data_IF_606708345329
#
_entry.id   IF_606708345329
#
_cell.length_a   1.000
_cell.length_b   1.000
_cell.length_c   1.000
_cell.angle_alpha   90.00
_cell.angle_beta   90.00
_cell.angle_gamma   90.00
#
_symmetry.space_group_name_H-M   'P 1'
#
loop_
_entity.id
_entity.type
_entity.pdbx_description
1 polymer ?
#
# COMPACT_ATOMS: atom_id res chain seq x y z
N UNK A 1 -11.99 4.76 -0.28
CA UNK A 1 -11.19 4.87 -1.36
C UNK A 1 -11.19 3.33 -1.52
N UNK A 2 -10.28 3.30 -2.97
CA UNK A 2 -9.69 1.95 -3.51
C UNK A 2 -8.67 1.48 -1.96
N UNK A 3 -8.02 0.19 -2.37
CA UNK A 3 -7.20 -0.55 -1.45
C UNK A 3 -5.88 -0.72 -2.63
N UNK A 4 -4.80 -0.36 -2.07
CA UNK A 4 -3.52 -0.65 -2.47
C UNK A 4 -3.19 -1.93 -2.47
N UNK A 5 -2.85 -2.52 -2.98
CA UNK A 5 -2.12 -4.07 -2.76
C UNK A 5 -0.65 -4.10 -3.14
N UNK A 6 -0.04 -5.18 -2.65
CA UNK A 6 1.57 -5.56 -3.16
C UNK A 6 1.43 -6.26 -4.45
N UNK A 7 2.31 -5.47 -5.09
CA UNK A 7 2.48 -5.95 -7.15
C UNK A 7 3.33 -7.47 -7.20
N UNK A 8 4.17 -7.57 -6.13
CA UNK A 8 4.69 -9.11 -6.54
C UNK A 8 6.25 -8.81 -7.18
N UNK A 9 6.14 -7.12 -8.20
CA UNK A 9 7.37 -7.10 -8.97
C UNK A 9 8.69 -7.59 -8.33
N UNK A 10 8.96 -6.80 -7.14
CA UNK A 10 10.08 -6.80 -6.48
C UNK A 10 10.44 -7.95 -6.39
N UNK A 11 9.75 -9.16 -5.86
CA UNK A 11 10.47 -10.55 -5.57
C UNK A 11 10.05 -10.72 -4.38
N UNK A 12 9.88 -9.43 -3.00
CA UNK A 12 10.36 -9.52 -1.71
C UNK A 12 8.98 -9.83 -1.06
N UNK A 13 7.81 -9.34 -1.67
CA UNK A 13 6.57 -10.42 -1.04
C UNK A 13 5.39 -10.74 -2.18
N UNK A 14 4.74 -11.69 -1.82
CA UNK A 14 3.51 -11.94 -2.98
C UNK A 14 2.41 -10.73 -3.41
N UNK A 15 2.24 -11.07 -4.61
CA UNK A 15 1.26 -9.53 -4.64
C UNK A 15 0.06 -10.29 -4.40
N UNK A 16 -0.94 -9.20 -3.86
CA UNK A 16 -2.08 -8.71 -3.41
C UNK A 16 -2.25 -9.01 -2.20
N UNK A 17 -1.59 -8.63 -1.06
CA UNK A 17 -1.09 -8.39 0.02
C UNK A 17 -2.08 -6.98 0.46
N UNK A 18 -3.31 -6.56 1.25
CA UNK A 18 -3.63 -5.64 0.77
C UNK A 18 -2.54 -4.96 1.80
N UNK A 19 -2.50 -3.53 1.41
CA UNK A 19 -1.61 -2.46 2.22
C UNK A 19 -2.22 -1.08 2.61
N UNK A 20 -2.79 -0.37 2.20
CA UNK A 20 -3.38 0.74 2.58
C UNK A 20 -4.51 1.57 1.84
N UNK A 21 -5.70 2.73 2.30
CA UNK A 21 -6.56 2.83 1.90
C UNK A 21 -6.14 3.80 1.00
N UNK A 22 -6.73 4.24 -0.31
CA UNK A 22 -5.90 5.67 -1.10
C UNK A 22 -6.89 6.73 -0.26
N UNK A 23 -6.48 7.65 0.11
CA UNK A 23 -7.05 8.81 0.78
C UNK A 23 -7.19 10.02 -0.28
N UNK A 24 -6.14 10.14 -0.76
CA UNK A 24 -6.32 11.32 -1.82
C UNK A 24 -5.13 11.12 -3.35
N UNK A 25 -5.21 11.70 -4.53
CA UNK A 25 -4.67 11.17 -5.75
C UNK A 25 -4.18 13.00 -6.13
N UNK A 26 -2.88 13.20 -5.76
CA UNK A 26 -2.18 14.58 -6.15
C UNK A 26 -1.72 14.39 -7.56
N UNK A 27 -2.28 14.93 -8.60
CA UNK A 27 -1.78 15.09 -10.22
C UNK A 27 -1.08 16.36 -9.89
N UNK A 28 0.18 16.41 -10.29
CA UNK A 28 0.61 17.84 -10.92
C UNK A 28 0.78 17.84 -12.08
N UNK A 29 0.40 18.95 -12.88
CA UNK A 29 -0.01 19.21 -14.37
C UNK A 29 1.42 19.04 -14.95
N UNK A 30 2.92 19.04 -14.70
CA UNK A 30 4.02 19.14 -15.12
C UNK A 30 4.57 18.00 -14.99
N UNK A 31 4.38 16.87 -14.11
CA UNK A 31 4.87 15.92 -13.78
C UNK A 31 4.52 14.36 -14.76
N UNK A 32 5.38 13.48 -14.95
CA UNK A 32 4.92 12.41 -15.43
C UNK A 32 4.61 11.29 -14.48
N UNK A 33 4.56 11.55 -13.29
CA UNK A 33 3.87 10.44 -12.06
C UNK A 33 3.41 11.66 -11.16
N UNK A 34 2.10 10.47 -10.67
CA UNK A 34 0.91 10.79 -9.95
C UNK A 34 1.42 10.12 -8.41
N UNK A 35 1.36 11.31 -7.63
CA UNK A 35 1.67 11.01 -5.90
C UNK A 35 0.08 10.42 -5.63
N UNK A 36 0.04 9.15 -4.47
CA UNK A 36 -1.00 8.90 -4.24
C UNK A 36 -0.71 9.11 -2.87
N UNK A 37 -1.80 9.51 -2.03
CA UNK A 37 -1.60 9.80 -0.06
C UNK A 37 -2.56 8.62 0.26
N UNK A 38 -2.03 7.89 1.23
CA UNK A 38 -2.47 6.51 1.74
C UNK A 38 -2.80 6.64 3.46
N UNK A 39 -3.59 5.64 3.91
CA UNK A 39 -3.67 5.45 5.34
C UNK A 39 -3.43 4.15 5.46
N UNK A 40 -2.66 3.44 6.14
CA UNK A 40 -2.41 2.09 6.78
C UNK A 40 -3.40 1.33 6.99
N UNK A 41 -3.59 0.18 6.61
CA UNK A 41 -4.85 -0.74 6.97
C UNK A 41 -4.37 -1.47 8.17
N UNK A 42 -2.78 -1.71 8.76
CA UNK A 42 -2.55 -2.89 9.72
C UNK A 42 -2.21 -1.52 10.82
N UNK A 43 -2.54 -2.25 12.03
CA UNK A 43 -2.10 -1.61 13.28
C UNK A 43 -0.98 -2.37 13.56
N UNK A 44 0.24 -1.50 14.02
CA UNK A 44 1.47 -2.29 14.08
C UNK A 44 2.31 -1.82 15.57
N UNK A 45 0.95 -1.32 16.51
CA UNK A 45 1.21 -0.92 18.03
C UNK A 45 0.65 -2.03 19.10
N UNK A 46 -0.74 -2.19 18.48
CA UNK A 46 -1.78 -3.49 19.02
C UNK A 46 -2.16 -4.39 18.10
N UNK A 47 -1.61 -5.85 18.45
CA UNK A 47 -1.37 -6.69 17.67
C UNK A 47 -1.18 -8.07 18.12
N UNK A 48 -1.99 -9.39 17.97
CA UNK A 48 -1.91 -10.51 18.75
C UNK A 48 -0.85 -11.21 17.81
N UNK A 49 -1.23 -11.29 16.47
CA UNK A 49 -0.52 -11.73 15.49
C UNK A 49 0.30 -11.30 14.57
N UNK A 50 1.54 -11.90 14.33
CA UNK A 50 1.88 -11.32 12.75
C UNK A 50 2.44 -12.64 11.76
N UNK A 51 2.42 -12.04 10.91
CA UNK A 51 2.95 -13.54 9.35
C UNK A 51 4.16 -12.98 8.65
N UNK A 52 5.32 -14.20 8.86
CA UNK A 52 6.04 -13.97 7.97
C UNK A 52 5.93 -14.70 6.96
N UNK A 53 5.39 -13.55 5.60
CA UNK A 53 5.64 -13.81 4.26
C UNK A 53 6.99 -14.23 3.27
N UNK A 54 6.85 -15.02 2.78
CA UNK A 54 8.33 -15.53 1.84
C UNK A 54 7.67 -15.64 0.39
#
# INVERSE_FOLDING_TARGET
GDIAYTSGISEIYPPNIPVAQIVSIRKEQNQPFQTVVVEILGEIYDFDFVFIVQ
#
